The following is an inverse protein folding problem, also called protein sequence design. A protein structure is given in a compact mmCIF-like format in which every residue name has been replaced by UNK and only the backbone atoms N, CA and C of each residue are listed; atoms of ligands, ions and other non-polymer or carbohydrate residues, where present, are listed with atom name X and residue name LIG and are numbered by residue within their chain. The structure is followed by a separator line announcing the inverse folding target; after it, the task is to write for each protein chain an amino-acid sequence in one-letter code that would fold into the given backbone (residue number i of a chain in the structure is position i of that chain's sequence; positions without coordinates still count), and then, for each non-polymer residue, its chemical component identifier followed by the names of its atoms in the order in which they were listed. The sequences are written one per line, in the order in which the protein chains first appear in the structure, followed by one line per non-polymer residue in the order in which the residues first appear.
data_IF_879829696466
#
_entry.id   IF_879829696466
#
_cell.length_a   1.000
_cell.length_b   1.000
_cell.length_c   1.000
_cell.angle_alpha   90.00
_cell.angle_beta   90.00
_cell.angle_gamma   90.00
#
_symmetry.space_group_name_H-M   'P 1'
#
loop_
_entity.id
_entity.type
_entity.pdbx_description
1 polymer ?
#
# COMPACT_ATOMS: atom_id res chain seq x y z
N UNK A 1 -21.44 17.46 -2.45
CA UNK A 1 -21.25 15.81 -3.17
C UNK A 1 -22.72 15.24 -3.60
N UNK A 2 -21.69 14.63 -4.91
CA UNK A 2 -23.52 14.45 -5.48
C UNK A 2 -23.23 12.92 -4.75
N UNK A 3 -24.46 12.22 -4.15
CA UNK A 3 -25.11 11.17 -3.57
C UNK A 3 -25.19 9.95 -5.02
N UNK A 4 -24.00 9.31 -5.09
CA UNK A 4 -24.36 8.10 -5.66
C UNK A 4 -24.84 6.79 -4.94
N UNK A 5 -26.10 6.19 -5.12
CA UNK A 5 -26.58 4.63 -4.29
C UNK A 5 -26.29 3.74 -5.19
N UNK A 6 -25.59 2.34 -4.44
CA UNK A 6 -25.15 1.77 -5.50
C UNK A 6 -25.78 0.38 -4.33
N UNK A 7 -26.73 -0.24 -4.85
CA UNK A 7 -27.15 -1.62 -4.08
C UNK A 7 -26.29 -2.76 -4.29
N UNK A 8 -25.44 -3.55 -3.46
CA UNK A 8 -24.15 -4.15 -3.76
C UNK A 8 -24.90 -5.23 -3.02
N UNK A 9 -24.86 -6.53 -3.54
CA UNK A 9 -25.03 -7.57 -3.31
C UNK A 9 -24.18 -8.59 -2.40
N UNK A 10 -23.46 -8.94 -1.40
CA UNK A 10 -22.71 -9.70 -0.78
C UNK A 10 -23.04 -10.89 0.24
N UNK A 11 -22.27 -11.81 -0.50
CA UNK A 11 -22.40 -13.44 0.48
C UNK A 11 -23.15 -13.13 2.08
N UNK A 12 -23.74 -14.04 2.51
CA UNK A 12 -24.19 -13.11 3.44
C UNK A 12 -23.11 -13.20 4.50
N UNK A 13 -21.93 -14.50 4.88
CA UNK A 13 -21.07 -15.13 5.65
C UNK A 13 -20.30 -13.28 5.85
N UNK A 14 -20.33 -12.87 4.70
CA UNK A 14 -18.98 -11.38 4.17
C UNK A 14 -19.47 -10.37 4.91
N UNK A 15 -21.34 -10.84 4.63
CA UNK A 15 -21.86 -9.10 4.82
C UNK A 15 -22.01 -9.27 6.34
N UNK A 16 -21.90 -10.40 7.17
CA UNK A 16 -21.97 -10.57 8.66
C UNK A 16 -20.75 -10.01 9.49
N UNK A 17 -19.69 -10.72 8.54
CA UNK A 17 -18.31 -10.16 9.17
C UNK A 17 -18.12 -9.20 9.45
N UNK A 18 -18.41 -8.00 7.67
CA UNK A 18 -18.38 -6.70 7.60
C UNK A 18 -19.12 -5.56 8.53
N UNK A 19 -20.42 -6.41 8.92
CA UNK A 19 -21.18 -5.61 9.73
C UNK A 19 -20.38 -5.94 11.03
N UNK A 20 -19.51 -6.86 11.75
CA UNK A 20 -18.90 -6.76 12.88
C UNK A 20 -18.00 -6.18 13.06
N UNK A 21 -17.45 -6.03 12.03
CA UNK A 21 -16.12 -4.91 11.99
C UNK A 21 -16.46 -3.31 11.84
N UNK A 22 -17.72 -3.10 11.08
CA UNK A 22 -18.14 -1.71 10.99
C UNK A 22 -18.36 -1.63 12.79
N UNK A 23 -19.27 -2.42 13.47
CA UNK A 23 -19.64 -2.46 14.54
C UNK A 23 -19.02 -1.87 15.49
N UNK A 24 -17.66 -2.96 16.06
CA UNK A 24 -16.54 -2.04 16.84
C UNK A 24 -15.94 -1.34 16.27
N UNK A 25 -15.70 -0.85 14.84
CA UNK A 25 -15.08 0.46 14.52
C UNK A 25 -15.90 1.27 15.07
N UNK A 26 -17.39 1.44 15.22
CA UNK A 26 -18.21 2.35 15.58
C UNK A 26 -18.87 2.93 14.36
N UNK A 27 -18.56 2.58 12.98
CA UNK A 27 -18.81 3.01 12.17
C UNK A 27 -19.73 2.85 11.36
N UNK A 28 -21.03 3.15 10.37
CA UNK A 28 -21.98 2.60 9.52
C UNK A 28 -21.23 2.02 8.10
N UNK A 29 -22.03 0.66 7.96
CA UNK A 29 -21.59 -0.23 7.48
C UNK A 29 -21.31 0.26 5.89
N UNK A 30 -22.23 1.49 5.62
CA UNK A 30 -21.69 1.73 4.07
C UNK A 30 -20.18 2.81 4.31
N UNK A 31 -20.08 3.60 5.15
CA UNK A 31 -18.77 3.79 5.49
C UNK A 31 -17.50 2.85 5.24
N UNK A 32 -17.71 1.90 6.06
CA UNK A 32 -16.77 1.10 6.20
C UNK A 32 -16.12 0.32 4.51
N UNK A 33 -18.00 -0.07 3.65
CA UNK A 33 -17.32 -0.54 2.72
C UNK A 33 -16.50 0.92 1.80
N UNK A 34 -17.10 2.09 1.87
CA UNK A 34 -16.62 2.69 0.79
C UNK A 34 -15.31 3.09 1.45
N UNK A 35 -14.41 2.91 2.49
CA UNK A 35 -13.03 2.85 2.88
C UNK A 35 -12.51 2.05 2.25
N UNK A 36 -13.13 0.62 2.50
CA UNK A 36 -12.42 -0.99 2.27
C UNK A 36 -12.15 -0.95 0.24
N UNK A 37 -13.34 -0.38 0.18
CA UNK A 37 -12.91 -0.02 -1.49
C UNK A 37 -12.10 0.83 -1.76
N UNK A 38 -11.68 2.15 -1.38
CA UNK A 38 -10.55 2.75 -1.74
C UNK A 38 -9.41 2.16 -1.31
N UNK A 39 -9.05 1.65 -0.30
CA UNK A 39 -7.78 1.05 -0.22
C UNK A 39 -7.92 -0.56 -1.15
N UNK A 40 -8.70 -1.29 -1.05
CA UNK A 40 -8.22 -1.77 -2.49
C UNK A 40 -7.97 -1.39 -3.67
N UNK A 41 -8.52 -0.32 -3.97
CA UNK A 41 -8.16 0.50 -5.05
C UNK A 41 -6.97 1.18 -5.38
N UNK A 42 -6.72 1.66 -4.16
CA UNK A 42 -5.41 1.92 -3.65
C UNK A 42 -4.42 1.13 -3.93
N UNK A 43 -4.61 -0.02 -3.14
CA UNK A 43 -3.23 -1.46 -3.05
C UNK A 43 -3.01 -1.94 -4.57
N UNK A 44 -4.24 -1.83 -5.39
CA UNK A 44 -4.41 -2.31 -7.32
C UNK A 44 -3.54 -1.19 -8.20
N UNK A 45 -3.92 0.10 -7.55
CA UNK A 45 -3.18 1.21 -8.95
C UNK A 45 -1.78 1.12 -8.33
N UNK A 46 -1.22 0.85 -6.51
CA UNK A 46 0.15 0.80 -6.71
C UNK A 46 1.16 -0.28 -6.82
N UNK A 47 0.49 -1.75 -7.06
CA UNK A 47 0.88 -2.50 -7.60
C UNK A 47 1.34 -2.09 -9.22
N UNK A 48 0.01 -1.47 -9.89
CA UNK A 48 0.31 -1.68 -11.40
C UNK A 48 1.44 -0.50 -11.60
N UNK A 49 1.57 0.76 -10.69
CA UNK A 49 2.78 1.63 -10.86
C UNK A 49 3.90 0.78 -10.82
N UNK A 50 4.09 -0.01 -9.99
CA UNK A 50 5.12 -0.53 -9.30
C UNK A 50 5.45 -1.30 -10.89
N UNK A 51 5.06 -1.73 -11.87
CA UNK A 51 4.54 -2.76 -12.55
C UNK A 51 5.98 -1.53 -13.95
N UNK A 52 5.22 -1.04 -14.38
CA UNK A 52 5.14 0.47 -15.12
C UNK A 52 6.36 0.87 -15.10
N UNK A 53 6.79 1.16 -13.69
CA UNK A 53 8.10 1.74 -12.85
C UNK A 53 8.84 1.00 -13.42
N UNK A 54 8.80 -0.56 -13.24
CA UNK A 54 9.85 -1.69 -13.01
C UNK A 54 10.12 -1.79 -14.69
N UNK A 55 9.74 -1.75 -14.93
CA UNK A 55 9.28 -2.17 -16.76
C UNK A 55 10.56 -0.85 -17.68
N UNK A 56 10.41 0.24 -16.79
CA UNK A 56 10.76 1.59 -17.41
C UNK A 56 12.38 1.43 -16.44
N UNK A 57 12.80 0.74 -15.78
CA UNK A 57 13.74 0.32 -14.82
C UNK A 57 15.31 0.06 -16.08
N UNK A 58 16.31 0.65 -15.75
CA UNK A 58 17.79 0.36 -15.98
C UNK A 58 18.35 -0.26 -15.21
N UNK A 59 18.51 -1.98 -15.07
CA UNK A 59 18.81 -2.25 -14.06
C UNK A 59 20.68 -2.78 -14.02
N UNK A 60 21.03 -2.54 -15.26
CA UNK A 60 22.56 -2.37 -15.51
C UNK A 60 23.33 -1.17 -14.57
N UNK A 61 22.61 -0.08 -14.74
CA UNK A 61 22.71 1.35 -14.31
C UNK A 61 22.66 1.98 -12.80
N UNK A 62 21.23 0.80 -12.46
CA UNK A 62 21.27 1.44 -11.09
C UNK A 62 22.39 0.67 -10.31
N UNK A 63 22.78 -0.91 -10.65
CA UNK A 63 23.79 -1.51 -10.18
C UNK A 63 25.29 -1.05 -9.82
N UNK A 64 25.35 -0.40 -11.42
CA UNK A 64 26.68 0.73 -11.33
C UNK A 64 26.90 1.69 -10.35
N UNK A 65 25.19 2.60 -10.35
CA UNK A 65 25.38 3.14 -8.97
C UNK A 65 25.41 2.52 -7.60
N UNK A 66 25.16 2.08 -7.37
CA UNK A 66 24.62 0.87 -6.22
C UNK A 66 26.69 0.43 -5.59
N UNK A 67 27.06 0.54 -6.65
CA UNK A 67 28.85 -0.23 -6.18
C UNK A 67 29.14 0.99 -5.88
N UNK A 68 29.21 2.27 -6.13
CA UNK A 68 29.65 3.31 -5.58
C UNK A 68 28.76 3.69 -4.39
N UNK A 69 27.97 3.51 -3.93
CA UNK A 69 27.70 3.23 -2.41
C UNK A 69 28.76 3.24 -1.16
N UNK A 70 28.43 4.67 -0.37
CA UNK A 70 29.71 4.45 0.53
C UNK A 70 31.26 4.43 0.50
N UNK A 71 31.44 4.62 -0.96
CA UNK A 71 32.93 5.08 -1.59
C UNK A 71 33.37 6.27 -1.07
N UNK A 72 34.40 6.33 -0.71
CA UNK A 72 34.74 7.57 -0.40
C UNK A 72 34.21 8.41 0.92
N UNK A 73 33.34 7.43 1.46
CA UNK A 73 32.41 7.77 2.60
C UNK A 73 32.89 7.64 4.00
N UNK A 74 33.54 8.22 5.08
CA UNK A 74 34.17 7.51 6.38
C UNK A 74 33.07 6.89 6.90
N UNK A 75 33.19 6.49 8.05
CA UNK A 75 32.01 6.32 8.81
C UNK A 75 31.93 7.73 9.77
N UNK A 76 30.67 8.18 10.40
CA UNK A 76 30.45 9.17 11.10
C UNK A 76 30.96 8.95 12.65
N UNK A 77 30.95 9.75 13.40
CA UNK A 77 30.93 9.63 14.56
C UNK A 77 30.20 9.04 15.48
N UNK A 78 30.46 7.72 15.81
CA UNK A 78 29.23 7.09 16.49
C UNK A 78 29.13 5.58 15.36
N UNK A 79 29.19 5.67 14.45
CA UNK A 79 29.74 4.24 13.67
C UNK A 79 30.34 3.21 14.52
N UNK A 80 29.59 1.97 15.03
CA UNK A 80 30.50 1.24 15.60
C UNK A 80 29.99 -0.12 14.76
N UNK A 81 31.22 -0.93 14.74
CA UNK A 81 30.74 -2.65 14.55
C UNK A 81 30.52 -2.94 16.04
N UNK A 82 29.30 -3.91 15.93
CA UNK A 82 29.39 -4.73 17.00
C UNK A 82 30.10 -5.54 17.37
N UNK A 83 30.92 -5.88 18.76
CA UNK A 83 32.11 -7.18 18.81
C UNK A 83 31.30 -8.28 18.60
#
# INVERSE_FOLDING_TARGET
MRKSNVALRLQPSLLDEARKVAESEGVALNQFINVAVAEKLSALRTARYFEERAARADIPKALDILKRAGRDNPPIAGDRLDD
#
